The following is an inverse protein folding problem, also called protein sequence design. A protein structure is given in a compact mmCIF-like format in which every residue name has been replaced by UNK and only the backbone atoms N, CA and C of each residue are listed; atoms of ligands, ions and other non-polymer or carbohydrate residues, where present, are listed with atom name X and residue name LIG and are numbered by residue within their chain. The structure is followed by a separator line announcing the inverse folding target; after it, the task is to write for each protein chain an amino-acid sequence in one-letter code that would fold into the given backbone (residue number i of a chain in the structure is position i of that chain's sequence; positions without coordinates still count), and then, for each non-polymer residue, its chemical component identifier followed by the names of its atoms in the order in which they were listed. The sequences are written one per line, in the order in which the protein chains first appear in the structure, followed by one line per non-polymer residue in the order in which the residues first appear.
data_IF_721022862283
#
_entry.id   IF_721022862283
#
_cell.length_a   1.000
_cell.length_b   1.000
_cell.length_c   1.000
_cell.angle_alpha   90.00
_cell.angle_beta   90.00
_cell.angle_gamma   90.00
#
_symmetry.space_group_name_H-M   'P 1'
#
loop_
_entity.id
_entity.type
_entity.pdbx_description
1 polymer ?
#
# COMPACT_ATOMS: atom_id res chain seq x y z
N UNK A 1 8.16 1.00 0.67
CA UNK A 1 8.53 0.84 -0.48
C UNK A 1 9.27 -0.07 -0.81
N UNK A 2 10.76 0.06 0.03
CA UNK A 2 11.63 -0.90 -0.06
C UNK A 2 11.11 -2.64 -0.12
N UNK A 3 10.39 -2.64 0.81
CA UNK A 3 9.82 -4.07 0.93
C UNK A 3 9.02 -4.51 0.42
N UNK A 4 7.86 -3.45 -0.17
CA UNK A 4 7.01 -3.57 -1.35
C UNK A 4 7.66 -4.39 -2.76
N UNK A 5 8.61 -3.25 -2.99
CA UNK A 5 9.52 -3.78 -4.07
C UNK A 5 9.95 -5.11 -3.80
N UNK A 6 10.57 -5.51 -2.93
CA UNK A 6 11.13 -6.97 -2.71
C UNK A 6 10.16 -8.16 -2.84
N UNK A 7 8.63 -7.66 -1.84
CA UNK A 7 7.96 -8.30 -2.22
C UNK A 7 7.12 -8.76 -3.67
N UNK A 8 7.30 -7.56 -4.60
CA UNK A 8 6.43 -7.58 -5.95
C UNK A 8 7.40 -8.75 -6.70
N UNK A 9 9.03 -8.69 -6.51
CA UNK A 9 10.20 -9.13 -6.93
C UNK A 9 9.79 -10.43 -6.56
N UNK A 10 9.38 -11.32 -5.21
CA UNK A 10 8.99 -12.70 -4.58
C UNK A 10 8.24 -13.14 -5.35
N UNK A 11 6.74 -12.36 -5.51
CA UNK A 11 5.51 -12.81 -6.11
C UNK A 11 5.96 -13.13 -7.72
N UNK A 12 7.03 -12.22 -8.31
CA UNK A 12 7.43 -12.80 -9.69
C UNK A 12 7.90 -13.84 -9.65
N UNK A 13 8.68 -14.30 -8.83
CA UNK A 13 9.48 -16.15 -9.43
C UNK A 13 8.70 -16.87 -8.00
N UNK A 14 7.99 -16.64 -7.60
CA UNK A 14 6.66 -17.17 -6.86
C UNK A 14 6.10 -18.14 -8.19
N UNK A 15 5.50 -17.27 -9.00
CA UNK A 15 4.74 -16.92 -10.46
C UNK A 15 5.32 -17.80 -11.44
N UNK A 16 6.79 -17.63 -11.52
CA UNK A 16 7.57 -18.07 -12.45
C UNK A 16 7.67 -19.15 -12.05
N UNK A 17 7.65 -19.66 -11.25
CA UNK A 17 7.86 -21.58 -10.41
C UNK A 17 6.58 -22.14 -11.15
N UNK A 18 5.56 -21.22 -11.14
CA UNK A 18 4.30 -22.32 -11.91
C UNK A 18 4.10 -22.39 -13.02
N UNK A 19 4.24 -20.83 -13.64
CA UNK A 19 4.38 -20.94 -15.10
C UNK A 19 6.14 -20.54 -15.86
N UNK A 20 6.68 -21.62 -16.27
CA UNK A 20 8.18 -22.01 -16.60
C UNK A 20 8.01 -21.17 -18.09
N UNK A 21 7.07 -20.85 -18.73
CA UNK A 21 7.08 -20.25 -20.08
C UNK A 21 6.69 -18.85 -20.18
N UNK A 22 6.38 -18.20 -18.93
CA UNK A 22 6.15 -16.92 -19.05
C UNK A 22 7.38 -16.32 -18.57
N UNK A 23 7.42 -14.69 -19.54
CA UNK A 23 8.34 -13.95 -19.45
C UNK A 23 8.98 -13.08 -18.19
N UNK A 24 10.11 -13.82 -17.59
CA UNK A 24 10.76 -13.11 -16.28
C UNK A 24 10.82 -11.59 -15.92
N UNK A 25 10.68 -11.05 -17.08
CA UNK A 25 11.06 -9.37 -17.09
C UNK A 25 9.41 -8.94 -16.96
N UNK A 26 8.46 -9.39 -17.96
CA UNK A 26 7.63 -9.24 -17.61
C UNK A 26 6.76 -9.06 -15.82
N UNK A 27 7.00 -10.41 -15.49
CA UNK A 27 6.16 -10.99 -14.30
C UNK A 27 7.53 -9.82 -13.07
N UNK A 28 8.28 -9.87 -13.25
CA UNK A 28 9.05 -9.02 -12.42
C UNK A 28 8.50 -7.23 -12.58
N UNK A 29 8.47 -6.91 -13.87
CA UNK A 29 7.87 -5.47 -14.27
C UNK A 29 6.13 -5.49 -13.48
N UNK A 30 5.49 -6.21 -14.14
CA UNK A 30 4.36 -6.70 -13.14
C UNK A 30 3.89 -6.70 -11.60
N UNK A 31 5.01 -7.27 -11.09
CA UNK A 31 4.99 -7.56 -9.52
C UNK A 31 5.82 -6.52 -9.28
N UNK A 32 6.48 -5.54 -9.57
CA UNK A 32 6.82 -4.59 -8.85
C UNK A 32 5.75 -3.53 -8.84
N UNK A 33 5.20 -3.04 -10.33
CA UNK A 33 4.07 -2.44 -10.64
C UNK A 33 3.40 -2.29 -9.85
N UNK A 34 2.63 -3.38 -9.37
CA UNK A 34 1.22 -3.94 -8.80
C UNK A 34 1.50 -3.60 -6.80
N UNK A 35 2.63 -4.45 -6.93
CA UNK A 35 2.91 -3.90 -5.29
C UNK A 35 3.35 -2.18 -4.89
N UNK A 36 3.22 -1.64 -6.04
CA UNK A 36 3.77 0.01 -5.37
C UNK A 36 2.59 1.03 -6.28
N UNK A 37 1.37 0.19 -6.82
CA UNK A 37 0.32 0.91 -6.88
C UNK A 37 -0.59 1.56 -6.12
N UNK A 38 -0.53 0.48 -4.38
CA UNK A 38 -1.68 1.10 -3.56
C UNK A 38 -0.68 2.71 -3.01
N UNK A 39 0.38 2.12 -3.00
CA UNK A 39 1.39 3.34 -2.67
C UNK A 39 0.91 5.04 -3.47
N UNK A 40 0.94 4.65 -4.55
CA UNK A 40 0.69 5.58 -5.46
C UNK A 40 -0.97 6.65 -4.89
N UNK A 41 -1.65 5.84 -4.02
CA UNK A 41 -2.50 6.50 -3.29
C UNK A 41 -2.59 7.61 -2.11
N UNK A 42 -1.23 7.26 -1.75
CA UNK A 42 -0.73 8.57 -0.90
C UNK A 42 -0.09 10.03 -1.71
N UNK A 43 -0.18 10.03 -2.95
CA UNK A 43 0.44 11.05 -3.80
C UNK A 43 -0.88 11.56 -4.25
N UNK A 44 -2.13 10.29 -4.32
CA UNK A 44 -3.43 11.37 -4.35
C UNK A 44 -4.09 11.68 -3.28
N UNK A 45 -3.74 11.35 -2.10
CA UNK A 45 -4.18 12.18 -1.32
C UNK A 45 -3.63 13.83 -1.11
N UNK A 46 -2.18 13.78 -0.85
CA UNK A 46 -1.72 15.09 -1.16
C UNK A 46 -2.07 15.88 -2.19
N UNK A 47 -2.65 15.31 -3.50
CA UNK A 47 -3.10 16.20 -4.51
C UNK A 47 -4.43 16.41 -4.53
N UNK A 48 -5.09 15.18 -4.26
CA UNK A 48 -6.63 15.58 -4.27
C UNK A 48 -7.53 15.59 -2.82
N UNK A 49 -7.78 14.31 -2.06
CA UNK A 49 -9.08 13.87 -1.53
C UNK A 49 -8.37 14.53 -0.30
N UNK A 50 -7.01 14.42 -0.02
CA UNK A 50 -6.32 15.21 1.02
C UNK A 50 -6.15 16.38 1.19
N UNK A 51 -5.96 17.26 -0.19
CA UNK A 51 -5.05 17.96 -0.25
C UNK A 51 -5.20 19.31 0.33
N UNK A 52 -6.31 19.49 1.21
CA UNK A 52 -6.53 20.94 2.34
C UNK A 52 -6.28 19.75 3.80
N UNK A 53 -6.11 19.21 4.42
CA UNK A 53 -5.80 18.59 5.64
C UNK A 53 -4.47 19.14 6.22
N UNK A 54 -4.59 19.15 7.63
CA UNK A 54 -3.43 19.89 8.32
C UNK A 54 -2.07 19.11 7.73
N UNK A 55 -2.44 17.27 7.91
CA UNK A 55 -1.35 17.39 7.48
C UNK A 55 -0.71 17.63 5.97
N UNK A 56 -1.41 17.35 5.04
CA UNK A 56 -0.89 17.78 4.00
C UNK A 56 -0.44 19.20 3.74
N UNK A 57 -1.34 20.14 4.58
CA UNK A 57 -0.10 21.79 4.95
C UNK A 57 1.02 21.74 5.10
N UNK A 58 1.16 20.74 5.91
CA UNK A 58 2.82 20.62 6.82
C UNK A 58 3.69 19.80 5.82
N UNK A 59 3.30 18.60 4.99
CA UNK A 59 3.88 18.32 3.99
C UNK A 59 4.19 19.05 3.24
N UNK A 60 3.59 19.67 2.45
CA UNK A 60 3.51 21.16 1.62
C UNK A 60 4.59 22.33 2.14
N UNK A 61 4.98 22.42 3.31
CA UNK A 61 5.23 23.21 3.82
C UNK A 61 6.88 23.12 3.92
N UNK A 62 7.24 21.80 4.37
CA UNK A 62 8.46 21.18 4.26
C UNK A 62 9.21 21.16 2.95
N UNK A 63 8.14 20.70 1.63
CA UNK A 63 8.81 20.36 0.43
C UNK A 63 9.27 21.84 -0.27
N UNK A 64 8.10 23.39 0.48
CA UNK A 64 8.69 24.39 -0.01
C UNK A 64 10.09 24.87 0.55
N UNK A 65 10.14 24.60 1.77
CA UNK A 65 11.70 24.82 2.52
C UNK A 65 12.78 23.75 2.56
N UNK A 66 12.36 23.19 1.51
CA UNK A 66 13.63 22.37 0.82
C UNK A 66 13.90 21.23 2.42
N UNK A 67 13.14 20.89 3.74
CA UNK A 67 14.03 20.41 4.67
C UNK A 67 13.49 18.73 4.25
N UNK A 68 14.39 18.44 2.98
CA UNK A 68 13.46 16.85 2.31
C UNK A 68 14.13 15.53 3.50
N UNK A 69 14.90 15.74 4.29
CA UNK A 69 15.34 14.71 5.63
C UNK A 69 13.96 15.06 6.94
N UNK A 70 13.98 16.09 7.03
CA UNK A 70 12.85 16.08 7.48
C UNK A 70 11.32 15.74 7.55
N UNK A 71 11.20 16.21 6.55
CA UNK A 71 9.97 15.56 5.88
C UNK A 71 9.81 14.04 5.72
N UNK A 72 10.75 13.50 5.19
CA UNK A 72 10.78 11.67 5.22
C UNK A 72 10.60 11.06 6.34
N UNK A 73 11.52 11.76 7.46
CA UNK A 73 11.16 11.31 9.03
C UNK A 73 9.59 11.61 9.45
N UNK A 74 9.11 12.61 9.11
CA UNK A 74 7.77 13.64 9.44
C UNK A 74 6.52 12.38 8.85
N UNK A 75 6.72 12.33 7.04
CA UNK A 75 5.78 11.34 7.02
C UNK A 75 5.75 10.33 7.55
N UNK A 76 6.95 9.30 7.31
CA UNK A 76 7.30 7.98 7.86
C UNK A 76 6.36 7.62 9.82
N UNK A 77 6.20 9.15 10.41
CA UNK A 77 6.12 9.17 11.53
C UNK A 77 4.54 9.24 11.60
N UNK A 78 4.37 9.86 10.68
CA UNK A 78 2.74 10.46 10.87
C UNK A 78 1.63 10.30 9.35
N UNK A 79 1.98 9.39 8.50
CA UNK A 79 1.24 8.94 7.54
C UNK A 79 0.23 8.21 8.03
N UNK A 80 0.56 6.79 8.42
CA UNK A 80 -0.63 6.17 9.13
C UNK A 80 -1.80 6.70 9.88
N UNK A 81 -1.16 7.95 11.16
CA UNK A 81 -2.56 8.23 11.65
C UNK A 81 -3.05 9.26 11.03
N UNK A 82 -2.88 10.29 9.95
CA UNK A 82 -2.77 11.41 9.80
C UNK A 82 -3.46 11.46 8.48
N UNK A 83 -3.41 10.39 7.68
CA UNK A 83 -4.05 10.29 6.48
C UNK A 83 -5.27 8.87 6.15
N UNK A 84 -5.85 9.95 5.54
CA UNK A 84 -7.50 8.48 5.21
C UNK A 84 -7.28 8.24 3.68
N UNK A 85 -6.54 7.11 3.62
CA UNK A 85 -6.41 6.63 2.19
C UNK A 85 -7.24 5.69 1.95
N UNK A 86 -8.12 5.81 0.67
CA UNK A 86 -8.45 5.08 0.45
C UNK A 86 -8.96 3.32 -0.08
N UNK A 87 -7.64 3.18 -0.73
CA UNK A 87 -6.78 2.40 -1.30
C UNK A 87 -6.90 1.09 0.17
N UNK A 88 -6.43 1.60 1.15
CA UNK A 88 -5.84 1.16 2.51
C UNK A 88 -7.37 0.70 3.45
N UNK A 89 -8.40 -0.17 3.00
CA UNK A 89 -9.24 -0.54 3.27
C UNK A 89 -9.98 -2.16 3.35
N UNK A 90 -10.77 -2.60 4.26
CA UNK A 90 -10.81 -3.89 3.98
C UNK A 90 -11.77 -4.37 2.99
N UNK A 91 -12.72 -3.79 2.31
CA UNK A 91 -13.24 -3.74 1.08
C UNK A 91 -12.56 -3.61 0.00
N UNK A 92 -11.42 -2.59 0.08
CA UNK A 92 -10.31 -2.99 -1.33
C UNK A 92 -9.50 -4.15 -0.91
N UNK A 93 -9.28 -4.67 -0.11
CA UNK A 93 -8.08 -5.95 -0.05
C UNK A 93 -9.51 -7.68 -0.20
N UNK A 94 -10.70 -6.88 0.24
CA UNK A 94 -11.42 -8.62 -0.16
C UNK A 94 -11.91 -8.09 -1.99
N UNK A 95 -11.55 -7.40 -2.30
CA UNK A 95 -11.72 -7.28 -4.14
C UNK A 95 -10.51 -8.02 -4.63
N UNK A 96 -9.32 -7.13 -3.99
CA UNK A 96 -8.29 -7.52 -4.70
C UNK A 96 -7.95 -9.22 -4.38
N UNK A 97 -8.34 -9.73 -3.33
CA UNK A 97 -7.90 -11.68 -3.11
C UNK A 97 -9.05 -11.81 -4.04
N UNK A 98 -10.20 -11.64 -3.99
CA UNK A 98 -11.31 -12.35 -4.82
C UNK A 98 -10.78 -12.06 -6.13
N UNK A 99 -9.98 -11.17 -6.82
CA UNK A 99 -9.82 -10.72 -8.30
C UNK A 99 -8.51 -11.71 -8.46
N UNK A 100 -7.42 -11.82 -7.50
CA UNK A 100 -6.51 -12.82 -7.43
C UNK A 100 -7.42 -13.81 -7.88
N UNK A 101 -8.26 -14.58 -7.15
CA UNK A 101 -8.62 -15.81 -7.08
C UNK A 101 -9.49 -15.93 -8.13
N UNK A 102 -10.19 -15.32 -8.86
CA UNK A 102 -10.87 -15.09 -9.96
C UNK A 102 -10.40 -14.98 -11.61
N UNK A 103 -9.09 -14.01 -11.70
CA UNK A 103 -8.13 -13.40 -12.37
C UNK A 103 -7.28 -14.11 -12.46
N UNK A 104 -6.28 -14.37 -11.83
CA UNK A 104 -5.19 -14.92 -11.08
C UNK A 104 -5.55 -16.56 -11.93
N UNK A 105 -5.96 -16.99 -10.90
CA UNK A 105 -5.97 -18.77 -10.52
C UNK A 105 -6.69 -18.80 -11.72
N UNK A 106 -8.03 -18.87 -11.99
CA UNK A 106 -8.81 -19.59 -12.89
C UNK A 106 -9.09 -19.24 -14.02
N UNK A 107 -8.31 -18.48 -14.61
CA UNK A 107 -8.42 -17.89 -16.14
C UNK A 107 -6.71 -18.39 -16.26
N UNK A 108 -5.55 -19.06 -15.14
CA UNK A 108 -4.52 -19.70 -15.85
C UNK A 108 -3.84 -18.52 -16.53
N UNK A 109 -4.03 -17.25 -16.46
CA UNK A 109 -2.98 -16.26 -16.02
C UNK A 109 -1.57 -15.76 -15.69
N UNK A 110 -0.62 -15.83 -16.04
CA UNK A 110 0.68 -15.24 -15.30
C UNK A 110 0.58 -14.00 -15.09
N UNK A 111 0.24 -13.33 -15.60
CA UNK A 111 -0.13 -11.83 -15.89
C UNK A 111 -0.80 -11.00 -14.82
N UNK A 112 -2.18 -11.69 -15.23
CA UNK A 112 -3.04 -11.28 -13.81
C UNK A 112 -2.66 -12.25 -12.50
N UNK A 113 -1.97 -13.19 -12.47
CA UNK A 113 -1.59 -13.93 -11.28
C UNK A 113 -0.83 -13.27 -10.45
N UNK A 114 0.24 -12.59 -11.05
CA UNK A 114 1.56 -11.85 -10.48
C UNK A 114 1.01 -10.75 -10.06
N UNK A 115 0.04 -10.08 -10.98
CA UNK A 115 -0.63 -8.55 -10.75
C UNK A 115 -1.44 -8.02 -9.64
N UNK A 116 -2.25 -9.25 -8.83
CA UNK A 116 -3.28 -9.47 -8.19
C UNK A 116 -2.50 -9.89 -7.32
N UNK A 117 -1.74 -10.95 -7.13
CA UNK A 117 -1.32 -11.65 -5.84
C UNK A 117 -0.01 -10.72 -4.99
N UNK A 118 1.08 -9.50 -5.93
CA UNK A 118 1.56 -8.54 -6.10
C UNK A 118 1.06 -7.50 -4.74
N UNK A 119 -0.45 -7.39 -5.39
CA UNK A 119 -1.24 -6.09 -4.50
C UNK A 119 -1.86 -6.98 -3.47
N UNK A 120 -2.13 -7.97 -3.87
CA UNK A 120 -2.60 -8.59 -1.96
C UNK A 120 -1.49 -8.43 -1.07
N UNK A 121 -0.05 -9.30 -1.74
CA UNK A 121 0.67 -9.62 -0.49
C UNK A 121 0.99 -7.80 0.10
N UNK A 122 1.19 -6.37 -1.14
CA UNK A 122 0.99 -5.17 -0.33
C UNK A 122 0.63 -5.17 1.09
N UNK A 123 -0.98 -4.97 1.24
CA UNK A 123 -2.22 -5.12 1.75
C UNK A 123 -1.76 -6.48 3.06
N UNK A 124 -1.66 -7.01 2.92
CA UNK A 124 -1.16 -8.31 3.72
C UNK A 124 -0.02 -8.28 4.67
N UNK A 125 0.53 -7.48 3.80
CA UNK A 125 2.44 -6.99 4.92
C UNK A 125 1.79 -5.69 5.54
N UNK A 126 0.97 -4.61 4.88
CA UNK A 126 1.17 -3.34 5.92
C UNK A 126 0.02 -3.68 6.71
N UNK A 127 -1.04 -4.27 6.98
CA UNK A 127 -2.09 -5.21 8.20
C UNK A 127 -1.02 -5.76 8.94
N UNK A 128 0.00 -6.51 8.65
CA UNK A 128 1.05 -7.14 9.42
C UNK A 128 1.49 -6.47 10.06
N UNK A 129 1.95 -5.20 9.42
CA UNK A 129 2.88 -4.24 9.97
C UNK A 129 2.58 -2.92 10.77
N UNK A 130 1.14 -3.04 10.88
CA UNK A 130 -0.07 -2.15 11.65
C UNK A 130 -0.27 -3.33 13.04
N UNK A 131 -0.40 -4.73 13.00
CA UNK A 131 -0.61 -5.48 13.97
C UNK A 131 0.62 -5.25 14.50
N UNK A 132 1.97 -5.92 14.08
CA UNK A 132 3.16 -5.93 15.09
C UNK A 132 3.68 -4.53 15.89
N UNK A 133 3.77 -3.45 14.71
CA UNK A 133 4.59 -2.38 15.45
C UNK A 133 3.07 -1.06 16.53
N UNK A 134 2.11 -1.06 16.05
CA UNK A 134 1.07 -0.24 16.75
C UNK A 134 -0.37 -1.43 17.26
N UNK A 135 0.08 -2.43 17.43
CA UNK A 135 -0.79 -3.66 18.00
C UNK A 135 -2.15 -3.78 17.92
N UNK A 136 -3.02 -3.00 16.52
CA UNK A 136 -4.40 -2.83 16.41
C UNK A 136 -4.47 -2.66 14.76
N UNK A 137 -4.89 -2.83 14.39
CA UNK A 137 -5.44 -2.16 13.02
C UNK A 137 -5.35 -0.90 12.80
N UNK A 138 -4.62 -0.44 11.64
CA UNK A 138 -4.89 1.61 11.50
C UNK A 138 -6.34 1.49 11.50
N UNK A 139 -7.13 2.65 12.18
CA UNK A 139 -8.97 2.96 11.63
C UNK A 139 -9.30 2.91 10.04
N UNK A 140 -8.10 3.35 9.22
CA UNK A 140 -8.44 3.43 7.88
C UNK A 140 -8.82 2.05 7.48
N UNK A 141 -8.49 0.87 7.63
CA UNK A 141 -8.82 0.20 7.25
C UNK A 141 -10.67 -0.59 7.43
N UNK A 142 -10.99 0.14 8.45
CA UNK A 142 -12.34 0.37 8.90
C UNK A 142 -13.38 1.55 8.22
N UNK A 143 -12.50 2.16 6.89
CA UNK A 143 -13.11 3.42 6.75
C UNK A 143 -13.49 4.84 7.69
N UNK A 144 -12.79 4.84 8.47
CA UNK A 144 -12.73 5.62 9.97
C UNK A 144 -11.75 6.96 9.95
N UNK A 145 -11.45 7.46 8.68
CA UNK A 145 -10.74 8.56 8.66
C UNK A 145 -10.38 9.62 10.33
N UNK A 146 -9.57 9.85 10.42
CA UNK A 146 -9.99 11.25 11.18
C UNK A 146 -10.16 10.56 12.63
N UNK A 147 -10.31 9.35 13.13
CA UNK A 147 -10.79 8.44 14.39
C UNK A 147 -9.94 9.11 15.26
N UNK A 148 -9.79 10.48 16.04
CA UNK A 148 -9.25 11.54 17.27
C UNK A 148 -9.02 10.57 18.14
N UNK A 149 -7.63 9.70 18.42
CA UNK A 149 -7.46 8.90 19.33
C UNK A 149 -7.82 9.34 20.56
N UNK A 150 -8.82 9.80 21.60
CA UNK A 150 -9.10 10.58 22.79
C UNK A 150 -7.80 9.79 23.43
N UNK A 151 -7.03 11.08 23.47
CA UNK A 151 -6.02 10.64 24.71
C UNK A 151 -6.42 9.95 25.93
N UNK A 152 -5.79 8.96 25.99
CA UNK A 152 -5.95 8.41 27.37
C UNK A 152 -5.51 9.72 28.38
N UNK A 153 -5.76 10.51 28.56
CA UNK A 153 -5.07 11.06 29.85
C UNK A 153 -4.86 9.99 31.21
N UNK A 154 -3.73 9.66 31.11
CA UNK A 154 -3.78 9.73 32.58
C UNK A 154 -2.48 10.21 33.07
#
# INVERSE_FOLDING_TARGET
MTIHVALGILCAYIIKSVYPEASSAKLLFLGVLANLLPDADHILYFTWYGAKSDYTKIVRQYFRTKQIRTLVNFIKQNHKNNTGIYSHNLLTVAIVLGSFWVLGITRDSPSLSVFFMSWSIHYIYDIFEDLLFFKSLNPNWFFRFNSVRKKHEK
#
